data_IF_789247397377
#
_entry.id   IF_789247397377
#
_cell.length_a   1.000
_cell.length_b   1.000
_cell.length_c   1.000
_cell.angle_alpha   90.00
_cell.angle_beta   90.00
_cell.angle_gamma   90.00
#
_symmetry.space_group_name_H-M   'P 1'
#
loop_
_entity.id
_entity.type
_entity.pdbx_description
1 polymer ?
#
# COMPACT_ATOMS: atom_id res chain seq x y z
N UNK A 1 7.66 -22.44 16.73
CA UNK A 1 5.86 -22.52 16.93
C UNK A 1 5.55 -22.04 17.92
N UNK A 2 5.86 -22.23 19.22
CA UNK A 2 5.46 -22.04 20.69
C UNK A 2 5.78 -20.53 21.19
N UNK A 3 6.68 -19.93 20.71
CA UNK A 3 6.85 -18.62 20.81
C UNK A 3 6.47 -17.60 20.09
N UNK A 4 6.17 -17.63 18.44
CA UNK A 4 4.98 -17.00 18.16
C UNK A 4 3.79 -16.63 18.39
N UNK A 5 3.00 -18.10 18.58
CA UNK A 5 2.11 -17.53 19.21
C UNK A 5 1.58 -16.71 20.48
N UNK A 6 2.61 -16.99 21.38
CA UNK A 6 2.82 -16.30 22.41
C UNK A 6 3.26 -14.85 22.45
N UNK A 7 4.05 -14.54 21.89
CA UNK A 7 4.48 -12.91 21.39
C UNK A 7 3.17 -12.23 20.54
N UNK A 8 2.72 -12.88 19.46
CA UNK A 8 1.38 -12.60 19.02
C UNK A 8 0.48 -11.93 20.42
N UNK A 9 -0.15 -12.81 21.09
CA UNK A 9 -1.06 -12.73 21.81
C UNK A 9 -0.60 -11.25 23.47
N UNK A 10 0.54 -11.30 23.44
CA UNK A 10 1.39 -10.52 24.56
C UNK A 10 0.94 -9.36 23.42
N UNK A 11 1.40 -9.12 22.22
CA UNK A 11 1.36 -7.85 21.48
C UNK A 11 -0.44 -7.22 21.52
N UNK A 12 -1.35 -7.99 21.19
CA UNK A 12 -2.38 -8.25 21.03
C UNK A 12 -3.07 -7.62 22.73
N UNK A 13 -2.47 -8.37 23.37
CA UNK A 13 -2.97 -7.96 24.85
C UNK A 13 -2.26 -6.57 25.67
N UNK A 14 -1.06 -5.90 25.67
CA UNK A 14 -0.51 -4.60 25.41
C UNK A 14 -1.33 -3.64 24.34
N UNK A 15 -1.98 -3.90 23.20
CA UNK A 15 -2.26 -3.03 22.60
C UNK A 15 -4.08 -2.71 23.42
N UNK A 16 -4.77 -4.10 23.60
CA UNK A 16 -6.60 -3.49 24.13
C UNK A 16 -6.03 -2.58 25.55
N UNK A 17 -5.30 -2.78 26.25
CA UNK A 17 -4.92 -2.12 27.84
C UNK A 17 -4.41 -0.63 27.03
N UNK A 18 -3.72 -0.12 25.54
CA UNK A 18 -3.87 0.99 25.81
C UNK A 18 -4.94 1.95 25.54
N UNK A 19 -5.32 2.36 26.52
CA UNK A 19 -6.48 3.67 26.21
C UNK A 19 -6.08 4.80 25.08
N UNK A 20 -4.65 5.39 24.84
CA UNK A 20 -4.53 6.10 23.49
C UNK A 20 -4.29 5.53 22.24
N UNK A 21 -4.09 4.36 22.40
CA UNK A 21 -4.66 3.80 20.78
C UNK A 21 -6.00 3.34 20.99
N UNK A 22 -7.07 3.22 21.61
CA UNK A 22 -8.41 2.71 21.56
C UNK A 22 -9.08 4.29 21.24
N UNK A 23 -8.49 5.50 21.91
CA UNK A 23 -10.14 6.56 21.66
C UNK A 23 -8.83 6.89 20.46
N UNK A 24 -8.13 7.14 19.75
CA UNK A 24 -7.55 7.57 18.96
C UNK A 24 -8.25 6.67 17.56
N UNK A 25 -8.28 5.00 17.59
CA UNK A 25 -9.23 4.64 16.74
C UNK A 25 -10.74 5.23 16.86
N UNK A 26 -11.73 5.08 17.95
CA UNK A 26 -12.69 5.82 17.80
C UNK A 26 -12.85 6.72 17.23
N UNK A 27 -12.15 7.81 17.67
CA UNK A 27 -12.64 8.85 16.74
C UNK A 27 -12.35 9.15 15.43
N UNK A 28 -10.86 7.80 15.02
CA UNK A 28 -10.26 7.51 13.64
C UNK A 28 -11.83 6.82 12.47
N UNK A 29 -12.24 5.95 13.33
CA UNK A 29 -13.72 5.19 13.06
C UNK A 29 -14.84 5.98 13.11
N UNK A 30 -14.75 6.80 13.48
CA UNK A 30 -16.38 7.90 13.14
C UNK A 30 -16.50 8.60 12.45
N UNK A 31 -15.22 9.42 11.89
CA UNK A 31 -14.94 10.42 10.98
C UNK A 31 -14.77 9.63 10.09
N UNK A 32 -14.62 8.58 9.71
CA UNK A 32 -13.99 7.79 8.53
C UNK A 32 -15.96 7.23 8.02
N UNK A 33 -16.38 6.54 8.77
CA UNK A 33 -18.00 6.52 8.44
C UNK A 33 -19.12 7.45 7.95
N UNK A 34 -18.73 8.81 8.73
CA UNK A 34 -19.50 9.78 8.13
C UNK A 34 -18.86 9.94 7.23
N UNK A 35 -17.67 10.79 7.06
CA UNK A 35 -17.28 11.22 5.61
C UNK A 35 -17.59 10.10 4.26
N UNK A 36 -17.63 8.81 4.53
CA UNK A 36 -17.56 8.09 3.58
C UNK A 36 -19.44 7.92 3.14
N UNK A 37 -20.25 8.06 4.39
CA UNK A 37 -21.62 8.26 4.28
C UNK A 37 -21.97 9.35 3.22
N UNK A 38 -20.95 10.69 3.63
CA UNK A 38 -21.28 11.79 3.45
C UNK A 38 -21.05 11.94 1.93
N UNK A 39 -20.24 11.84 1.47
CA UNK A 39 -19.54 10.84 0.35
C UNK A 39 -20.57 10.29 -0.67
N UNK A 40 -20.41 9.41 -0.24
CA UNK A 40 -21.77 8.32 -0.95
C UNK A 40 -23.58 8.87 -1.40
N UNK A 41 -23.34 9.50 -0.07
CA UNK A 41 -25.08 10.72 -0.57
C UNK A 41 -24.60 11.56 -1.56
N UNK A 42 -23.12 12.39 -1.97
CA UNK A 42 -22.91 13.09 -3.42
C UNK A 42 -23.27 12.70 -4.31
N UNK A 43 -22.23 11.44 -4.47
CA UNK A 43 -21.83 10.43 -5.42
C UNK A 43 -22.96 9.44 -5.38
N UNK A 44 -23.75 9.55 -5.60
CA UNK A 44 -24.85 7.92 -5.57
C UNK A 44 -24.45 6.72 -6.79
N UNK A 45 -23.87 7.24 -7.46
CA UNK A 45 -23.40 6.85 -8.88
C UNK A 45 -22.20 5.91 -8.33
N UNK A 46 -21.34 5.95 -7.62
CA UNK A 46 -20.52 5.08 -6.87
C UNK A 46 -20.54 4.19 -6.25
N UNK A 47 -21.92 3.68 -5.94
CA UNK A 47 -22.49 2.11 -5.80
C UNK A 47 -22.11 1.12 -6.93
N UNK A 48 -23.08 2.03 -8.05
CA UNK A 48 -23.06 1.56 -9.72
C UNK A 48 -21.74 0.96 -9.93
N UNK A 49 -20.77 2.57 -9.78
CA UNK A 49 -19.50 2.17 -10.36
C UNK A 49 -18.62 0.71 -9.77
N UNK A 50 -18.98 0.86 -8.27
CA UNK A 50 -18.36 -0.33 -7.56
C UNK A 50 -18.48 -1.53 -7.70
N UNK A 51 -19.17 -1.63 -8.64
CA UNK A 51 -20.19 -2.90 -9.25
C UNK A 51 -19.24 -3.80 -10.40
N UNK A 52 -19.27 -2.18 -11.44
CA UNK A 52 -18.42 -2.05 -12.04
C UNK A 52 -16.90 -2.79 -11.65
N UNK A 53 -16.10 -1.96 -11.11
CA UNK A 53 -15.16 -1.97 -10.57
C UNK A 53 -14.62 -3.28 -10.45
N UNK A 54 -15.78 -4.23 -9.39
CA UNK A 54 -16.15 -5.52 -9.03
C UNK A 54 -15.65 -6.50 -9.88
N UNK A 55 -16.39 -6.03 -11.75
CA UNK A 55 -16.61 -7.07 -12.50
C UNK A 55 -15.06 -6.57 -13.19
N UNK A 56 -14.58 -5.76 -13.50
CA UNK A 56 -13.03 -5.57 -13.78
C UNK A 56 -12.36 -5.99 -13.04
N UNK A 57 -12.22 -6.12 -11.89
CA UNK A 57 -10.72 -6.97 -10.87
C UNK A 57 -11.08 -8.32 -11.33
N UNK A 58 -12.52 -8.80 -11.20
CA UNK A 58 -12.62 -10.59 -11.55
C UNK A 58 -11.72 -10.91 -13.06
N UNK A 59 -12.87 -9.97 -14.17
CA UNK A 59 -11.60 -10.05 -15.58
C UNK A 59 -10.23 -10.42 -15.53
N UNK A 60 -10.26 -8.88 -14.78
CA UNK A 60 -8.50 -9.08 -14.89
C UNK A 60 -7.88 -10.01 -14.19
N UNK A 61 -8.22 -10.37 -13.01
CA UNK A 61 -7.56 -11.52 -12.14
C UNK A 61 -7.00 -12.78 -12.90
N UNK A 62 -8.19 -12.93 -13.64
CA UNK A 62 -8.89 -14.16 -14.55
C UNK A 62 -7.56 -14.20 -15.71
N UNK A 63 -6.80 -13.32 -15.91
CA UNK A 63 -5.78 -13.54 -17.05
C UNK A 63 -4.86 -12.38 -17.08
N UNK A 64 -4.45 -12.35 -15.33
CA UNK A 64 -3.57 -11.09 -14.45
C UNK A 64 -2.08 -11.67 -15.68
N UNK A 65 -1.54 -12.47 -15.54
CA UNK A 65 -0.35 -13.12 -16.58
C UNK A 65 -0.29 -12.00 -17.84
N UNK A 66 -1.41 -12.45 -18.36
CA UNK A 66 -1.54 -11.59 -19.93
C UNK A 66 -1.55 -10.12 -19.63
N UNK A 67 -2.06 -9.63 -18.89
CA UNK A 67 -2.17 -8.25 -18.55
C UNK A 67 -1.25 -7.61 -17.69
N UNK A 68 -0.31 -8.40 -17.02
CA UNK A 68 1.12 -7.82 -16.81
C UNK A 68 2.02 -7.84 -17.71
N UNK A 69 2.17 -8.90 -18.76
CA UNK A 69 2.90 -9.07 -20.11
C UNK A 69 2.39 -7.99 -20.93
N UNK A 70 1.22 -7.52 -21.06
CA UNK A 70 0.83 -6.33 -21.67
C UNK A 70 1.49 -4.91 -21.34
N UNK A 71 1.13 -4.98 -19.66
CA UNK A 71 1.83 -3.83 -19.60
C UNK A 71 3.09 -3.61 -19.10
N UNK A 72 3.87 -4.62 -19.09
CA UNK A 72 5.71 -4.50 -19.15
C UNK A 72 5.89 -4.19 -20.40
N UNK A 73 5.27 -4.30 -21.71
CA UNK A 73 5.91 -4.14 -23.29
C UNK A 73 5.09 -2.60 -23.25
N UNK A 74 4.11 -2.19 -23.07
CA UNK A 74 3.52 -0.82 -23.31
C UNK A 74 4.57 0.48 -22.59
N UNK A 75 4.78 -0.33 -20.99
CA UNK A 75 6.13 0.47 -20.63
C UNK A 75 7.39 0.61 -21.26
N UNK A 76 7.68 -0.56 -21.91
CA UNK A 76 8.93 -0.42 -22.80
C UNK A 76 8.53 0.42 -24.35
N UNK A 77 7.50 0.41 -24.56
CA UNK A 77 6.97 1.53 -26.15
C UNK A 77 7.10 2.69 -25.82
N UNK A 78 7.10 2.94 -23.81
CA UNK A 78 6.93 4.48 -23.56
C UNK A 78 8.53 4.99 -23.21
N UNK A 79 9.60 4.32 -23.53
CA UNK A 79 10.80 4.26 -23.35
C UNK A 79 11.10 4.25 -21.58
N UNK A 80 10.41 3.24 -21.00
CA UNK A 80 10.40 3.00 -19.67
C UNK A 80 10.95 1.49 -19.45
N UNK A 81 11.44 1.10 -18.41
CA UNK A 81 11.63 -0.40 -18.51
C UNK A 81 10.81 -1.55 -17.48
N UNK A 82 10.50 -2.58 -17.28
CA UNK A 82 9.66 -3.33 -16.33
C UNK A 82 9.90 -4.26 -16.68
N UNK A 83 10.30 -4.99 -15.46
CA UNK A 83 10.80 -5.99 -15.03
C UNK A 83 9.54 -6.77 -13.75
N UNK A 84 9.34 -8.38 -14.05
CA UNK A 84 8.41 -9.07 -13.33
C UNK A 84 10.02 -9.92 -12.19
N UNK A 85 9.23 -9.53 -11.01
CA UNK A 85 9.66 -10.49 -9.39
C UNK A 85 8.52 -11.10 -9.27
N UNK A 86 9.31 -12.31 -9.19
CA UNK A 86 8.15 -13.38 -8.69
C UNK A 86 8.57 -13.55 -6.94
N UNK A 87 9.20 -13.38 -6.50
CA UNK A 87 9.43 -13.25 -4.92
C UNK A 87 9.97 -11.72 -4.29
N UNK A 88 10.11 -11.53 -3.36
CA UNK A 88 10.16 -10.73 -2.83
C UNK A 88 11.80 -9.99 -2.76
N UNK A 89 12.68 -11.26 -2.21
CA UNK A 89 13.84 -11.12 -2.65
C UNK A 89 14.45 -10.99 -4.65
N UNK A 90 13.62 -10.97 -4.94
CA UNK A 90 14.03 -10.89 -6.40
C UNK A 90 13.92 -9.23 -6.37
N UNK A 91 12.76 -9.08 -6.27
CA UNK A 91 12.29 -7.46 -6.28
C UNK A 91 13.61 -6.17 -5.32
N UNK A 92 13.63 -6.85 -4.33
CA UNK A 92 14.71 -6.48 -3.89
C UNK A 92 15.99 -6.18 -4.23
N UNK A 93 16.62 -7.37 -5.10
CA UNK A 93 17.63 -7.81 -5.87
C UNK A 93 17.42 -6.38 -6.98
N UNK A 94 16.53 -6.52 -7.93
CA UNK A 94 16.13 -5.62 -9.11
C UNK A 94 16.46 -4.05 -8.31
N UNK A 95 15.44 -3.72 -7.78
CA UNK A 95 15.67 -2.54 -7.06
C UNK A 95 17.08 -2.03 -6.48
N UNK A 96 17.76 -2.68 -5.92
CA UNK A 96 19.07 -2.58 -5.31
C UNK A 96 20.20 -2.38 -6.52
N UNK A 97 20.08 -3.11 -7.17
CA UNK A 97 20.68 -3.17 -8.72
C UNK A 97 20.83 -1.30 -9.26
N UNK A 98 19.31 -1.28 -9.26
CA UNK A 98 18.93 0.08 -10.07
C UNK A 98 19.22 1.04 -9.45
N UNK A 99 19.47 0.98 -7.73
CA UNK A 99 19.13 2.16 -6.93
C UNK A 99 21.10 2.38 -6.73
N UNK A 100 21.96 1.37 -6.62
CA UNK A 100 23.13 0.91 -6.29
C UNK A 100 23.37 1.21 -4.81
N UNK A 101 24.34 2.13 -4.21
CA UNK A 101 25.19 2.64 -3.11
C UNK A 101 25.53 3.80 -2.61
N UNK A 102 24.91 4.32 -1.40
CA UNK A 102 25.60 5.85 -1.59
C UNK A 102 24.43 6.56 -2.05
N UNK A 103 23.67 6.54 -2.39
CA UNK A 103 22.20 7.45 -3.26
C UNK A 103 21.01 8.22 -2.26
N UNK A 104 20.71 8.75 -2.17
CA UNK A 104 19.41 9.75 -1.17
C UNK A 104 18.57 9.57 -2.36
N UNK A 105 17.64 8.66 -1.58
CA UNK A 105 16.29 7.81 -2.32
C UNK A 105 14.98 8.94 -1.56
N UNK A 106 13.85 9.30 -1.83
CA UNK A 106 12.59 9.67 -1.58
C UNK A 106 11.93 8.42 -2.08
N UNK A 107 10.93 8.10 -1.17
CA UNK A 107 10.06 6.80 -1.17
C UNK A 107 8.70 7.58 -1.06
N UNK A 108 7.72 7.52 -1.71
CA UNK A 108 6.10 7.74 -1.49
C UNK A 108 5.62 6.18 -0.99
N UNK A 109 5.08 6.38 -0.22
CA UNK A 109 3.81 5.04 0.46
C UNK A 109 3.28 4.05 -0.82
N UNK A 110 4.06 3.24 0.24
CA UNK A 110 3.27 2.08 -1.15
C UNK A 110 3.49 0.37 -0.11
N UNK A 111 2.55 -0.17 -0.14
CA UNK A 111 2.31 -1.23 0.76
C UNK A 111 3.05 -2.06 0.07
N UNK A 112 3.40 -2.42 -1.55
CA UNK A 112 3.85 -3.29 -1.79
C UNK A 112 5.93 -3.55 -1.36
N UNK A 113 5.98 -2.01 -1.50
CA UNK A 113 7.37 -1.89 -0.82
C UNK A 113 7.84 -2.60 0.40
N UNK A 114 6.62 -1.80 1.49
CA UNK A 114 6.53 -2.38 3.15
C UNK A 114 6.72 -3.98 3.01
N UNK A 115 5.88 -4.26 2.65
CA UNK A 115 5.77 -5.56 2.59
C UNK A 115 7.11 -6.67 1.68
N UNK A 116 8.05 -5.77 0.91
CA UNK A 116 9.12 -6.52 1.08
C UNK A 116 9.89 -5.62 1.87
N UNK A 117 9.77 -5.01 3.00
CA UNK A 117 11.25 -4.43 3.75
C UNK A 117 12.09 -3.36 2.72
N UNK A 118 11.56 -3.25 1.70
CA UNK A 118 12.39 -2.86 0.71
C UNK A 118 13.47 -1.70 1.20
N UNK A 119 12.59 -0.35 2.22
CA UNK A 119 13.41 0.29 2.95
C UNK A 119 14.44 0.29 3.59
N UNK A 120 14.29 -0.88 4.85
CA UNK A 120 15.61 -1.22 5.08
C UNK A 120 16.63 -2.06 4.22
N UNK A 121 16.14 -2.83 3.08
CA UNK A 121 16.92 -3.55 2.44
C UNK A 121 17.77 -2.47 1.41
N UNK A 122 17.36 -0.84 1.42
CA UNK A 122 18.73 -0.36 0.52
C UNK A 122 19.21 0.56 1.68
N UNK A 123 19.02 0.60 2.81
CA UNK A 123 19.20 1.81 3.87
C UNK A 123 20.87 0.36 4.39
N UNK A 124 20.99 -1.14 4.56
CA UNK A 124 21.48 -1.95 4.47
C UNK A 124 22.46 -1.95 3.25
N UNK A 125 22.43 -1.20 2.34
CA UNK A 125 22.97 -0.95 0.84
C UNK A 125 23.65 -0.16 0.92
N UNK A 126 23.75 1.15 2.11
CA UNK A 126 24.77 2.13 2.35
C UNK A 126 23.46 3.70 1.82
N UNK A 127 22.32 3.32 1.41
CA UNK A 127 21.76 4.00 1.44
C UNK A 127 20.52 5.28 2.18
N UNK A 128 20.45 6.62 1.75
CA UNK A 128 19.72 7.26 2.69
C UNK A 128 18.46 7.17 2.20
N UNK A 129 17.83 6.61 2.54
CA UNK A 129 16.16 6.47 2.40
C UNK A 129 15.15 7.19 3.16
N UNK A 130 14.21 7.93 2.33
CA UNK A 130 13.34 9.11 3.21
C UNK A 130 11.98 8.69 2.66
N UNK A 131 11.12 8.29 3.41
CA UNK A 131 9.47 8.25 3.69
C UNK A 131 9.45 9.54 3.30
N UNK A 132 8.26 9.69 2.34
CA UNK A 132 7.56 11.27 2.00
C UNK A 132 6.25 11.46 2.62
N UNK A 133 5.69 10.31 2.53
CA UNK A 133 4.21 9.98 2.98
C UNK A 133 4.57 10.64 4.76
N UNK A 134 3.21 11.65 5.30
CA UNK A 134 3.95 12.49 6.66
C UNK A 134 3.75 10.98 7.97
N UNK A 135 2.71 10.10 7.52
CA UNK A 135 2.19 8.92 8.51
C UNK A 135 3.98 8.01 8.63
N UNK A 136 4.29 8.01 6.90
CA UNK A 136 5.21 6.69 6.95
C UNK A 136 6.97 7.66 7.56
N UNK A 137 6.83 8.87 7.61
CA UNK A 137 7.87 9.79 8.13
C UNK A 137 7.95 9.61 9.42
N UNK A 138 6.99 9.41 9.67
CA UNK A 138 6.76 9.68 11.35
C UNK A 138 6.95 7.86 11.76
N UNK A 139 6.75 6.70 11.50
CA UNK A 139 7.06 5.45 11.75
C UNK A 139 8.40 5.62 11.42
N UNK A 140 9.03 5.64 10.33
CA UNK A 140 9.97 5.53 10.12
C UNK A 140 11.21 6.09 11.40
N UNK A 141 11.22 7.45 11.61
CA UNK A 141 12.03 8.45 12.75
C UNK A 141 11.52 7.78 14.14
N UNK A 142 10.64 7.11 14.64
CA UNK A 142 10.17 6.36 15.82
C UNK A 142 11.12 4.78 15.45
N UNK A 143 11.32 4.53 14.54
CA UNK A 143 11.77 2.92 14.33
C UNK A 143 10.74 2.31 14.75
N UNK A 144 9.32 1.86 14.26
CA UNK A 144 8.37 1.22 14.80
C UNK A 144 7.68 0.81 13.47
N UNK A 145 6.43 -0.21 13.68
CA UNK A 145 5.85 -0.71 12.46
C UNK A 145 4.75 0.27 12.22
N UNK A 146 4.17 0.80 11.03
CA UNK A 146 2.62 0.81 10.50
C UNK A 146 1.50 0.32 11.38
N UNK A 147 0.28 1.11 11.99
CA UNK A 147 -0.76 0.31 12.30
C UNK A 147 -2.24 0.04 11.27
N UNK A 148 -1.92 0.92 10.31
CA UNK A 148 -2.84 0.87 9.36
C UNK A 148 -2.31 1.09 8.01
N UNK A 149 -3.17 0.50 6.68
CA UNK A 149 -2.20 0.54 5.31
C UNK A 149 -2.77 2.25 4.45
N UNK A 150 -3.55 2.68 5.21
CA UNK A 150 -3.55 3.94 4.77
C UNK A 150 -2.84 4.79 5.21
N UNK A 151 -3.25 5.10 7.07
CA UNK A 151 -3.35 6.17 8.07
C UNK A 151 -2.14 5.48 9.18
N UNK A 152 -0.66 4.98 8.48
CA UNK A 152 0.27 4.88 9.18
C UNK A 152 0.28 4.93 10.67
N UNK A 153 0.62 5.96 11.16
CA UNK A 153 0.55 6.53 12.15
C UNK A 153 -0.58 7.08 13.33
N UNK A 154 -1.49 6.52 12.72
CA UNK A 154 -2.73 7.02 13.70
C UNK A 154 -3.15 6.68 15.04
N UNK A 155 -2.27 5.96 15.55
CA UNK A 155 -2.07 5.72 16.60
C UNK A 155 -0.64 6.20 17.93
N UNK A 156 -0.08 7.56 17.19
CA UNK A 156 0.63 8.16 17.41
C UNK A 156 0.46 9.58 17.82
N UNK A 157 0.22 10.52 19.10
CA UNK A 157 -0.41 11.38 19.38
C UNK A 157 0.56 12.23 19.02
N UNK A 158 -0.20 13.21 18.57
CA UNK A 158 0.29 14.50 18.22
C UNK A 158 1.83 14.98 18.97
N UNK A 159 1.61 15.24 20.39
CA UNK A 159 2.37 15.70 21.41
C UNK A 159 3.92 14.71 21.46
N UNK A 160 4.01 13.49 20.99
CA UNK A 160 4.91 12.44 20.68
C UNK A 160 5.44 12.83 19.54
N UNK A 161 4.88 13.41 18.21
CA UNK A 161 5.21 13.83 16.72
C UNK A 161 6.12 14.79 17.08
N UNK A 162 5.64 15.95 17.97
CA UNK A 162 5.88 17.26 18.11
C UNK A 162 7.70 16.80 19.14
N UNK A 163 7.48 16.22 19.98
CA UNK A 163 8.92 15.16 20.78
C UNK A 163 9.61 15.39 19.58
N UNK A 164 9.75 14.40 18.95
CA UNK A 164 10.03 13.42 18.08
C UNK A 164 10.85 14.56 16.89
N UNK A 165 9.77 15.74 16.15
CA UNK A 165 10.61 16.60 15.48
C UNK A 165 11.44 17.28 15.84
N UNK A 166 11.26 18.05 17.34
CA UNK A 166 12.48 18.48 18.25
C UNK A 166 13.51 17.91 18.21
N UNK A 167 13.36 16.52 18.26
CA UNK A 167 15.05 15.60 18.39
C UNK A 167 15.16 15.51 17.12
N UNK A 168 14.61 15.52 15.61
CA UNK A 168 15.01 15.26 14.43
C UNK A 168 15.88 16.68 14.08
N UNK A 169 14.91 18.01 14.08
CA UNK A 169 15.18 18.66 13.46
C UNK A 169 16.55 20.42 14.46
N UNK A 170 16.85 19.36 15.39
CA UNK A 170 17.24 20.51 16.90
C UNK A 170 16.34 21.49 17.60
N UNK A 171 15.07 21.38 16.76
CA UNK A 171 14.23 22.79 16.94
C UNK A 171 13.17 22.90 18.46
N UNK A 172 12.92 23.52 19.09
CA UNK A 172 11.65 23.19 19.54
C UNK A 172 10.70 23.17 18.67
N UNK A 173 9.62 22.06 18.54
CA UNK A 173 8.25 21.88 17.83
C UNK A 173 7.22 21.70 18.61
N UNK A 174 5.95 22.73 18.93
CA UNK A 174 4.87 22.71 19.58
C UNK A 174 4.30 21.70 19.00
N UNK A 175 3.03 21.24 19.80
CA UNK A 175 2.24 19.72 19.74
C UNK A 175 1.38 20.51 18.93
N UNK A 176 1.63 21.35 18.01
CA UNK A 176 0.26 21.65 17.13
C UNK A 176 0.26 21.36 15.71
N UNK A 177 -0.55 19.93 15.03
CA UNK A 177 -0.36 19.72 13.84
C UNK A 177 -0.08 20.99 12.72
N UNK A 178 -0.73 21.91 12.81
CA UNK A 178 -0.39 22.78 11.80
C UNK A 178 1.12 23.10 11.68
N UNK A 179 1.96 23.07 13.03
CA UNK A 179 3.50 23.72 13.14
C UNK A 179 4.27 22.23 12.72
N UNK A 180 3.61 20.91 13.46
CA UNK A 180 4.28 20.04 12.93
C UNK A 180 4.51 19.31 11.44
N UNK A 181 3.43 19.77 10.72
CA UNK A 181 3.27 20.02 9.57
C UNK A 181 4.40 20.48 8.60
N UNK A 182 4.50 21.94 8.81
CA UNK A 182 5.13 22.70 8.47
C UNK A 182 7.02 22.47 8.63
N UNK A 183 7.21 22.19 9.68
CA UNK A 183 8.72 21.73 9.97
C UNK A 183 8.65 20.42 9.06
N UNK A 184 7.83 19.23 8.68
CA UNK A 184 8.24 18.18 7.66
C UNK A 184 7.93 18.60 6.75
N UNK A 185 7.21 19.80 5.94
CA UNK A 185 7.20 19.91 4.89
C UNK A 185 8.78 20.54 4.56
N UNK A 186 9.67 21.24 5.71
CA UNK A 186 10.29 21.96 5.20
C UNK A 186 11.48 20.87 5.22
N UNK A 187 11.51 20.16 5.93
CA UNK A 187 12.67 19.26 5.90
C UNK A 187 12.73 18.06 4.83
N UNK A 188 10.98 17.72 4.35
CA UNK A 188 11.12 16.77 2.92
C UNK A 188 11.49 17.95 1.72
N UNK A 189 11.13 19.09 1.51
CA UNK A 189 11.35 19.64 0.13
C UNK A 189 13.01 19.60 0.03
N UNK A 190 14.17 20.04 1.00
CA UNK A 190 14.79 19.66 0.87
C UNK A 190 15.21 18.54 0.05
N UNK A 191 15.30 17.38 0.62
CA UNK A 191 15.09 16.22 0.40
C UNK A 191 14.95 15.59 -0.77
N UNK A 192 13.29 16.34 -1.47
CA UNK A 192 12.83 15.71 -2.79
C UNK A 192 14.03 16.16 -3.70
N UNK A 193 14.45 17.70 -3.66
CA UNK A 193 15.71 18.21 -4.67
C UNK A 193 16.79 17.71 -4.53
N UNK A 194 17.28 17.27 -3.41
CA UNK A 194 18.54 16.17 -3.49
C UNK A 194 18.53 14.81 -3.82
N UNK A 195 17.33 14.40 -3.94
CA UNK A 195 17.46 12.61 -4.24
C UNK A 195 17.46 12.44 -5.44
N UNK A 196 18.29 11.37 -5.85
CA UNK A 196 19.12 10.91 -6.97
C UNK A 196 17.84 9.51 -7.86
N UNK A 197 16.81 9.18 -6.88
CA UNK A 197 16.09 8.71 -7.05
C UNK A 197 14.20 8.04 -6.46
N UNK A 198 13.52 8.74 -7.20
CA UNK A 198 11.94 8.66 -6.46
C UNK A 198 12.02 7.09 -6.55
N UNK A 199 11.15 6.97 -5.20
CA UNK A 199 10.40 5.37 -5.03
C UNK A 199 9.19 5.37 -5.11
N UNK A 200 7.85 4.75 -5.88
CA UNK A 200 6.69 5.05 -5.96
C UNK A 200 6.21 3.32 -5.93
N UNK A 201 4.69 2.99 -4.89
CA UNK A 201 3.74 2.48 -5.81
C UNK A 201 3.16 3.13 -6.58
N UNK A 202 1.93 2.20 -6.99
CA UNK A 202 0.57 2.45 -7.68
C UNK A 202 -0.36 2.34 -7.11
N UNK A 203 -1.80 2.48 -7.14
CA UNK A 203 -3.27 2.10 -6.61
C UNK A 203 -3.69 0.81 -7.87
N UNK A 204 -3.36 1.44 -9.02
CA UNK A 204 -3.83 0.70 -10.53
C UNK A 204 -2.92 0.85 -11.98
N UNK A 205 -2.72 -0.11 -12.25
CA UNK A 205 -1.99 0.26 -13.79
C UNK A 205 -2.73 -0.43 -14.58
N UNK A 206 -2.65 0.50 -15.66
CA UNK A 206 -3.54 0.14 -17.15
C UNK A 206 -2.22 -0.34 -17.95
N UNK A 207 -2.66 -1.99 -18.45
CA UNK A 207 -2.14 -2.69 -19.47
C UNK A 207 -2.08 -1.94 -20.33
N UNK A 208 -2.94 -1.78 -21.41
CA UNK A 208 -2.97 -1.03 -22.55
C UNK A 208 -1.57 0.25 -22.60
N UNK A 209 -2.03 1.08 -21.94
CA UNK A 209 -0.98 2.37 -21.69
C UNK A 209 -0.12 2.26 -21.03
N UNK A 210 0.35 1.38 -20.22
CA UNK A 210 1.43 1.12 -19.09
C UNK A 210 0.98 2.03 -18.25
N UNK A 211 0.21 2.97 -18.11
CA UNK A 211 -0.21 3.98 -17.07
C UNK A 211 -0.03 3.43 -16.02
N UNK A 212 0.54 3.47 -15.12
CA UNK A 212 0.48 4.07 -13.31
C UNK A 212 -0.63 5.22 -13.08
N UNK A 213 -1.67 4.60 -12.17
CA UNK A 213 -2.23 5.73 -11.25
C UNK A 213 -2.23 5.81 -9.68
N UNK A 214 -1.87 6.90 -9.15
CA UNK A 214 -1.30 7.29 -7.86
C UNK A 214 -2.40 8.65 -7.25
N UNK A 215 -3.01 7.74 -6.43
CA UNK A 215 -3.48 8.35 -5.41
C UNK A 215 -3.25 9.31 -4.44
N UNK A 216 -3.19 10.20 -4.12
CA UNK A 216 -2.34 11.27 -2.85
C UNK A 216 -3.18 12.34 -2.55
N UNK A 217 -3.05 12.84 -1.30
CA UNK A 217 -3.27 14.14 -0.66
C UNK A 217 -2.40 15.17 -0.49
N UNK A 218 -0.87 14.35 0.08
CA UNK A 218 0.00 15.70 0.54
C UNK A 218 0.69 16.42 -1.05
N UNK A 219 0.97 15.84 -1.81
CA UNK A 219 1.26 15.98 -3.13
C UNK A 219 3.12 15.71 -3.34
N UNK A 220 3.37 14.74 -2.11
CA UNK A 220 4.60 14.48 -1.76
C UNK A 220 5.01 12.87 -3.45
N UNK A 221 4.11 12.41 -3.52
CA UNK A 221 4.01 11.39 -4.27
C UNK A 221 4.65 12.18 -5.73
N UNK A 222 4.15 12.88 -6.21
CA UNK A 222 4.29 13.51 -7.20
C UNK A 222 5.90 14.45 -7.10
N UNK A 223 6.05 14.94 -6.13
CA UNK A 223 7.75 15.08 -5.89
C UNK A 223 8.09 13.61 -5.69
N UNK A 224 8.14 12.89 -5.29
CA UNK A 224 8.81 12.18 -5.14
C UNK A 224 8.82 11.20 -6.77
N UNK A 225 8.13 10.86 -7.79
CA UNK A 225 7.87 10.45 -8.79
C UNK A 225 8.03 11.89 -10.49
N UNK A 226 8.29 12.96 -9.40
CA UNK A 226 8.40 13.83 -10.66
C UNK A 226 10.01 14.57 -10.42
N UNK A 227 10.60 14.74 -9.58
CA UNK A 227 11.53 15.68 -9.01
C UNK A 227 12.81 14.77 -9.62
N UNK A 228 12.96 13.53 -8.96
CA UNK A 228 14.06 13.05 -8.98
C UNK A 228 15.11 12.30 -10.70
N UNK A 229 15.95 12.26 -10.97
CA UNK A 229 16.22 11.84 -12.37
C UNK A 229 16.12 10.26 -12.72
N UNK A 230 15.83 9.54 -11.59
CA UNK A 230 15.23 8.23 -11.79
C UNK A 230 14.23 7.95 -11.08
N UNK A 231 12.57 7.45 -11.80
CA UNK A 231 11.48 7.01 -11.27
C UNK A 231 11.89 5.62 -11.17
N UNK A 232 11.94 4.45 -9.68
CA UNK A 232 10.79 3.07 -9.77
C UNK A 232 9.99 3.04 -8.88
N UNK A 233 9.05 2.65 -9.62
CA UNK A 233 7.86 1.85 -9.15
C UNK A 233 8.05 0.35 -8.53
N UNK A 234 7.55 0.24 -7.66
CA UNK A 234 7.45 -0.97 -7.15
C UNK A 234 5.66 -1.55 -7.41
N UNK A 235 4.74 -2.95 -7.96
CA UNK A 235 3.45 -2.59 -8.19
C UNK A 235 3.51 -4.41 -7.71
N UNK A 236 2.40 -4.60 -7.25
CA UNK A 236 1.88 -5.96 -7.24
C UNK A 236 0.98 -6.43 -8.51
N UNK A 237 1.43 -7.59 -9.23
CA UNK A 237 0.87 -7.71 -10.27
C UNK A 237 -0.91 -8.21 -9.97
N UNK A 238 -1.28 -8.28 -8.81
CA UNK A 238 -2.92 -7.95 -8.88
C UNK A 238 -3.33 -6.28 -8.82
N UNK A 239 -2.26 -5.63 -9.26
CA UNK A 239 -2.81 -4.02 -9.54
C UNK A 239 -3.48 -3.79 -11.18
N UNK A 240 -2.67 -5.07 -12.10
CA UNK A 240 -2.89 -4.43 -13.25
C UNK A 240 -4.64 -5.16 -13.54
N UNK A 241 -5.07 -4.14 -14.42
CA UNK A 241 -6.31 -3.77 -15.23
C UNK A 241 -6.26 -3.78 -17.13
N UNK A 242 -7.32 -3.82 -17.69
CA UNK A 242 -6.78 -4.18 -18.97
C UNK A 242 -6.70 -2.42 -19.70
N UNK A 243 -7.43 -1.59 -19.53
CA UNK A 243 -8.06 -0.74 -19.83
C UNK A 243 -7.50 0.58 -18.98
N UNK A 244 -7.16 2.03 -19.78
CA UNK A 244 -7.35 3.23 -19.10
C UNK A 244 -7.94 3.88 -18.10
N UNK A 245 -9.33 3.45 -18.94
CA UNK A 245 -10.89 3.68 -18.50
C UNK A 245 -11.17 3.14 -17.04
N UNK A 246 -10.89 1.59 -17.18
CA UNK A 246 -11.06 0.94 -16.27
C UNK A 246 -9.78 1.20 -15.22
N UNK A 247 -8.61 1.60 -15.29
CA UNK A 247 -7.99 1.99 -14.24
C UNK A 247 -8.72 3.28 -13.77
N UNK A 248 -9.17 4.22 -14.37
CA UNK A 248 -9.68 5.41 -13.81
C UNK A 248 -10.64 5.33 -13.16
N UNK A 249 -11.81 4.06 -13.44
CA UNK A 249 -12.93 3.88 -12.37
C UNK A 249 -12.42 3.35 -11.26
N UNK A 250 -11.32 2.17 -11.04
CA UNK A 250 -10.95 1.03 -10.00
C UNK A 250 -10.07 2.76 -8.94
N UNK A 251 -9.56 3.36 -9.40
CA UNK A 251 -8.95 4.23 -8.52
C UNK A 251 -10.03 5.01 -8.11
N UNK A 252 -11.55 5.96 -8.89
CA UNK A 252 -12.32 6.54 -8.61
C UNK A 252 -12.93 5.84 -7.12
N UNK A 253 -13.44 4.49 -6.94
CA UNK A 253 -14.01 3.69 -6.50
C UNK A 253 -12.66 3.45 -4.93
N UNK A 254 -11.65 3.65 -5.17
CA UNK A 254 -10.73 3.39 -4.11
C UNK A 254 -10.69 4.84 -3.13
N UNK A 255 -10.70 6.15 -4.07
CA UNK A 255 -10.51 7.02 -2.89
C UNK A 255 -11.29 7.46 -2.12
N UNK A 256 -13.20 7.12 -3.20
CA UNK A 256 -14.06 7.14 -2.35
C UNK A 256 -14.45 6.24 -1.05
N UNK A 257 -13.89 5.13 -1.42
CA UNK A 257 -13.75 4.36 -0.49
C UNK A 257 -12.49 4.34 0.95
N UNK A 258 -11.74 4.57 0.25
CA UNK A 258 -10.29 5.49 1.76
C UNK A 258 -10.30 6.13 2.40
N UNK A 259 -10.90 7.06 2.06
CA UNK A 259 -10.97 8.30 2.68
C UNK A 259 -11.87 9.21 2.60
N UNK A 260 -13.31 8.80 2.10
CA UNK A 260 -14.51 9.40 2.08
C UNK A 260 -14.36 10.69 1.32
N UNK A 261 -13.32 11.42 0.64
CA UNK A 261 -13.49 12.65 -0.16
C UNK A 261 -12.68 12.23 -1.03
N UNK A 262 -12.77 13.55 -2.44
CA UNK A 262 -11.60 13.46 -3.29
C UNK A 262 -10.46 14.35 -3.01
N UNK A 263 -9.43 13.28 -3.73
CA UNK A 263 -8.63 13.15 -3.18
C UNK A 263 -7.89 14.31 -4.22
N UNK A 264 -6.77 15.39 -3.36
CA UNK A 264 -5.96 16.52 -3.35
C UNK A 264 -5.34 16.41 -5.10
N UNK A 265 -4.94 14.81 -5.22
CA UNK A 265 -3.73 14.43 -6.60
C UNK A 265 -4.46 13.44 -6.85
N UNK A 266 -4.62 13.25 -8.55
CA UNK A 266 -4.15 11.78 -9.13
C UNK A 266 -3.07 11.79 -10.40
N UNK A 267 -2.25 11.53 -9.79
CA UNK A 267 -1.00 11.39 -10.92
C UNK A 267 -1.27 10.13 -11.82
N UNK A 268 -1.02 10.37 -13.14
CA UNK A 268 -0.91 9.09 -14.19
C UNK A 268 0.63 9.30 -14.80
N UNK A 269 1.43 8.47 -14.11
CA UNK A 269 2.67 8.48 -14.89
C UNK A 269 2.73 7.16 -15.75
N UNK A 270 3.29 7.72 -16.88
CA UNK A 270 3.25 6.48 -18.41
C UNK A 270 4.78 6.39 -18.84
N UNK A 271 5.72 7.09 -18.00
CA UNK A 271 7.13 7.05 -19.03
C UNK A 271 8.04 8.22 -17.99
N UNK A 272 9.48 8.18 -18.76
CA UNK A 272 10.11 9.58 -18.22
C UNK A 272 9.61 10.71 -18.90
N UNK A 273 9.72 11.86 -17.81
CA UNK A 273 9.63 13.08 -18.27
C UNK A 273 9.76 13.90 -19.80
N UNK A 274 8.83 13.92 -20.62
CA UNK A 274 8.99 14.69 -22.09
C UNK A 274 8.29 15.71 -22.16
N UNK A 275 9.16 17.00 -23.69
CA UNK A 275 8.51 17.29 -24.26
C UNK A 275 8.11 16.79 -25.66
N UNK A 276 7.33 17.82 -26.45
CA UNK A 276 7.42 18.05 -27.97
C UNK A 276 7.09 19.83 -28.32
N UNK A 277 7.48 20.44 -27.76
CA UNK A 277 7.01 21.63 -27.73
C UNK A 277 8.22 22.76 -28.69
N UNK A 278 9.34 22.21 -29.12
CA UNK A 278 10.05 21.90 -30.13
C UNK A 278 10.26 21.39 -31.17
N UNK A 279 9.41 21.83 -32.03
CA UNK A 279 9.28 21.51 -33.69
C UNK A 279 8.86 20.32 -33.54
N UNK A 280 7.59 19.47 -32.44
CA UNK A 280 6.84 18.38 -32.32
C UNK A 280 8.31 17.31 -32.42
N UNK A 281 9.49 17.52 -31.47
CA UNK A 281 10.68 16.32 -31.78
C UNK A 281 10.27 16.27 -29.96
N UNK A 282 9.91 15.00 -29.84
CA UNK A 282 10.11 14.27 -28.32
C UNK A 282 11.33 14.17 -27.80
N UNK A 283 11.56 15.07 -26.28
CA UNK A 283 12.83 15.42 -25.50
C UNK A 283 12.84 14.76 -24.81
N UNK A 284 12.98 13.63 -23.43
CA UNK A 284 13.17 13.29 -22.64
C UNK A 284 13.88 14.15 -21.39
N UNK A 285 13.29 13.92 -20.10
CA UNK A 285 14.53 14.43 -18.95
C UNK A 285 14.10 15.48 -18.81
N UNK A 286 13.41 16.50 -19.39
CA UNK A 286 12.65 18.22 -19.26
C UNK A 286 12.66 18.27 -17.52
N UNK A 287 11.82 18.03 -16.92
CA UNK A 287 11.24 18.42 -15.41
C UNK A 287 11.89 17.58 -14.40
N UNK A 288 11.17 16.40 -14.84
CA UNK A 288 11.95 14.98 -14.06
C UNK A 288 12.36 13.43 -14.49
N UNK A 289 11.97 12.52 -14.42
CA UNK A 289 12.77 11.37 -14.58
C UNK A 289 13.29 11.22 -15.86
N UNK A 290 14.41 10.98 -15.92
CA UNK A 290 15.47 10.62 -17.47
C UNK A 290 14.96 8.99 -17.38
N UNK A 291 14.69 8.46 -16.60
CA UNK A 291 14.73 6.82 -16.58
C UNK A 291 13.43 6.35 -15.42
N UNK A 292 12.42 5.61 -16.09
CA UNK A 292 11.45 4.92 -15.29
C UNK A 292 11.46 3.38 -15.25
N UNK A 293 11.79 3.20 -14.24
CA UNK A 293 11.35 1.68 -14.19
C UNK A 293 10.69 0.90 -12.77
N UNK A 294 9.32 -0.19 -13.72
CA UNK A 294 8.57 -0.58 -13.32
C UNK A 294 8.78 -2.24 -12.68
N UNK A 295 8.93 -2.04 -11.30
CA UNK A 295 8.58 -4.10 -10.99
C UNK A 295 7.18 -4.34 -10.90
N UNK A 296 7.23 -5.06 -11.53
CA UNK A 296 5.94 -6.14 -11.11
C UNK A 296 6.02 -6.79 -10.29
N UNK A 297 5.70 -7.42 -9.00
CA UNK A 297 5.87 -8.51 -7.81
C UNK A 297 4.51 -9.06 -7.87
N UNK A 298 5.42 -10.33 -8.12
CA UNK A 298 4.60 -11.42 -8.09
C UNK A 298 4.41 -12.18 -6.43
N UNK A 299 4.78 -12.71 -6.15
CA UNK A 299 5.27 -12.99 -4.36
C UNK A 299 3.83 -14.15 -3.91
N UNK A 300 3.44 -14.92 -4.95
CA UNK A 300 2.29 -16.31 -4.81
C UNK A 300 0.67 -15.01 -5.28
N UNK A 301 1.01 -14.40 -5.52
CA UNK A 301 -0.51 -13.97 -6.34
C UNK A 301 -0.69 -14.46 -7.55
N UNK A 302 0.01 -15.42 -8.75
CA UNK A 302 -0.88 -15.74 -9.26
C UNK A 302 -0.91 -17.02 -8.93
N UNK A 303 -0.19 -17.88 -7.79
CA UNK A 303 -0.69 -19.34 -7.56
C UNK A 303 -2.31 -18.45 -6.32
N UNK A 304 -2.59 -17.23 -5.95
CA UNK A 304 -3.86 -17.05 -5.64
C UNK A 304 -4.93 -16.94 -6.59
N UNK A 305 -4.26 -16.62 -7.59
CA UNK A 305 -5.64 -16.41 -8.49
C UNK A 305 -6.19 -17.72 -9.03
N UNK A 306 -5.38 -18.80 -9.36
CA UNK A 306 -5.90 -20.24 -9.54
C UNK A 306 -6.36 -20.62 -8.30
N UNK A 307 -6.02 -19.88 -6.99
CA UNK A 307 -7.24 -20.79 -5.98
C UNK A 307 -8.37 -20.41 -5.65
N UNK A 308 -9.22 -20.95 -5.76
CA UNK A 308 -11.29 -20.35 -5.83
C UNK A 308 -11.28 -19.99 -4.65
N UNK A 309 -10.31 -20.99 -3.58
CA UNK A 309 -10.38 -20.24 -1.94
C UNK A 309 -10.17 -18.65 -1.75
N UNK A 310 -8.79 -18.42 -2.18
CA UNK A 310 -8.23 -17.03 -1.77
C UNK A 310 -8.27 -16.00 -3.25
N UNK A 311 -8.54 -16.02 -4.14
CA UNK A 311 -8.66 -15.32 -5.23
C UNK A 311 -9.13 -14.55 -5.00
N UNK A 312 -10.14 -14.34 -4.42
CA UNK A 312 -11.12 -12.72 -3.93
C UNK A 312 -10.32 -11.58 -3.32
N UNK A 313 -9.14 -12.61 -2.39
CA UNK A 313 -7.95 -11.36 -1.94
C UNK A 313 -7.66 -10.46 -2.99
N UNK A 314 -7.44 -10.78 -4.25
CA UNK A 314 -6.85 -10.07 -5.50
C UNK A 314 -7.37 -8.66 -5.75
N UNK A 315 -9.05 -9.11 -5.49
CA UNK A 315 -9.62 -7.67 -5.86
C UNK A 315 -9.36 -6.79 -4.99
N UNK A 316 -9.08 -6.71 -4.00
CA UNK A 316 -8.57 -5.57 -2.64
C UNK A 316 -8.30 -4.53 -3.45
N UNK A 317 -8.87 -3.24 -2.99
CA UNK A 317 -8.57 -1.60 -3.84
C UNK A 317 -7.51 -0.97 -2.41
N UNK A 318 -7.26 -2.06 -1.70
CA UNK A 318 -6.54 -1.31 -0.26
C UNK A 318 -7.22 -0.08 0.33
N UNK A 319 -7.92 -0.05 0.16
CA UNK A 319 -9.13 1.03 0.57
C UNK A 319 -9.61 1.11 2.40
N UNK A 320 -9.15 0.27 3.16
CA UNK A 320 -9.25 -0.03 4.60
C UNK A 320 -10.29 -0.36 5.12
N UNK A 321 -11.56 0.10 4.46
CA UNK A 321 -13.09 -0.19 4.82
C UNK A 321 -12.97 -1.16 5.65
N UNK A 322 -12.71 -2.12 5.16
CA UNK A 322 -13.06 -3.68 6.10
C UNK A 322 -12.08 -3.08 7.39
N UNK A 323 -11.31 -2.46 7.88
CA UNK A 323 -10.35 -2.58 8.87
C UNK A 323 -11.14 -1.72 9.91
N UNK A 324 -11.74 -0.50 9.10
CA UNK A 324 -12.37 0.66 10.16
C UNK A 324 -13.89 -0.33 10.73
N UNK A 325 -14.49 -0.72 9.78
CA UNK A 325 -15.45 -1.55 10.41
C UNK A 325 -15.63 -3.45 11.13
N UNK A 326 -13.86 -3.40 11.63
CA UNK A 326 -13.49 -4.35 12.10
C UNK A 326 -13.71 -4.22 13.53
N UNK A 327 -14.47 -4.71 14.28
CA UNK A 327 -14.80 -4.66 15.98
C UNK A 327 -13.15 -5.37 16.87
N UNK A 328 -12.34 -6.07 16.21
CA UNK A 328 -11.34 -6.63 16.82
C UNK A 328 -10.29 -5.35 16.11
N UNK A 329 -9.73 -4.97 15.10
CA UNK A 329 -8.90 -3.88 14.71
C UNK A 329 -9.54 -2.53 15.39
N UNK A 330 -10.33 -2.52 16.25
CA UNK A 330 -10.81 -1.05 16.33
C UNK A 330 -10.22 -0.89 18.48
N UNK A 331 -9.89 -1.98 18.53
CA UNK A 331 -9.12 -2.36 20.02
C UNK A 331 -7.47 -2.97 20.17
N UNK A 332 -7.24 -3.31 18.73
CA UNK A 332 -5.96 -3.81 18.86
C UNK A 332 -5.09 -3.16 17.96
N UNK A 333 -5.66 -2.15 16.69
CA UNK A 333 -5.00 -1.87 15.91
C UNK A 333 -4.03 -2.51 14.93
N UNK A 334 -3.29 -2.24 14.10
CA UNK A 334 -1.86 -2.84 13.87
C UNK A 334 -1.69 -4.40 14.12
N UNK A 335 -1.67 -4.20 15.30
CA UNK A 335 -1.19 -5.36 16.27
C UNK A 335 -2.04 -6.86 15.89
N UNK A 336 -3.19 -6.33 15.32
CA UNK A 336 -4.07 -7.42 14.48
C UNK A 336 -3.58 -7.73 13.24
N UNK A 337 -2.57 -8.38 13.16
CA UNK A 337 -1.75 -8.43 11.86
C UNK A 337 -0.41 -8.62 12.05
N UNK A 338 0.31 -8.32 10.52
CA UNK A 338 2.15 -8.01 10.67
C UNK A 338 2.37 -7.22 9.45
N UNK A 339 2.45 -7.62 8.12
CA UNK A 339 2.62 -6.97 7.12
C UNK A 339 1.17 -6.31 6.52
N UNK A 340 0.28 -7.18 6.71
CA UNK A 340 -1.13 -6.94 6.41
C UNK A 340 -1.99 -7.01 7.19
N UNK A 341 -3.10 -6.26 7.52
CA UNK A 341 -3.95 -5.98 8.60
C UNK A 341 -5.35 -6.91 9.06
N UNK A 342 -6.21 -7.12 9.83
CA UNK A 342 -7.17 -7.39 9.48
C UNK A 342 -7.44 -8.73 9.35
N UNK A 343 -8.41 -9.17 9.06
CA UNK A 343 -8.70 -10.77 8.26
C UNK A 343 -8.52 -10.45 7.05
N UNK A 344 -8.41 -9.43 6.38
CA UNK A 344 -8.13 -9.51 5.08
C UNK A 344 -6.68 -9.94 5.12
N UNK A 345 -5.72 -9.17 6.47
CA UNK A 345 -4.43 -9.56 6.49
C UNK A 345 -3.86 -10.68 6.08
N UNK A 346 -4.72 -11.47 7.27
CA UNK A 346 -5.04 -13.30 7.57
C UNK A 346 -4.79 -13.39 5.95
N UNK A 347 -5.41 -13.40 5.01
CA UNK A 347 -5.41 -13.60 3.79
C UNK A 347 -4.10 -13.59 3.05
N UNK A 348 -3.86 -12.89 2.70
CA UNK A 348 -2.51 -11.96 2.15
C UNK A 348 -1.37 -12.04 3.11
N UNK A 349 -1.06 -12.58 4.49
CA UNK A 349 -0.28 -13.49 4.82
C UNK A 349 -0.03 -14.72 4.64
N UNK A 350 -1.19 -15.18 4.05
CA UNK A 350 -1.11 -16.97 3.52
C UNK A 350 -0.64 -16.79 1.94
N UNK A 351 -1.29 -15.68 1.43
CA UNK A 351 -0.74 -15.45 -0.04
C UNK A 351 1.32 -15.16 -0.08
N UNK A 352 1.42 -14.07 0.41
CA UNK A 352 3.00 -13.78 0.34
C UNK A 352 3.51 -14.69 1.08
N UNK A 353 3.40 -15.17 2.25
CA UNK A 353 4.63 -16.50 3.03
C UNK A 353 4.18 -17.75 2.32
N UNK A 354 3.34 -17.55 1.34
CA UNK A 354 3.66 -19.53 0.62
C UNK A 354 2.58 -20.11 1.91
N UNK A 355 2.28 -19.87 2.16
CA UNK A 355 0.77 -20.53 3.41
C UNK A 355 0.11 -21.48 2.42
N UNK A 356 -0.43 -20.64 1.53
CA UNK A 356 -1.44 -21.05 0.33
C UNK A 356 -0.91 -22.15 -0.61
N UNK A 357 0.67 -22.06 -0.59
CA UNK A 357 1.60 -23.17 -1.09
C UNK A 357 2.05 -24.17 -0.33
N UNK A 358 2.12 -24.30 0.74
CA UNK A 358 2.51 -25.17 1.75
C UNK A 358 4.02 -24.92 2.41
N UNK A 359 3.95 -23.50 2.75
CA UNK A 359 4.84 -23.32 3.68
C UNK A 359 4.11 -23.26 5.26
N UNK A 360 4.39 -23.73 6.46
CA UNK A 360 3.92 -24.28 7.25
C UNK A 360 3.82 -22.95 7.84
N UNK A 361 5.10 -22.52 8.04
CA UNK A 361 5.54 -21.16 9.20
C UNK A 361 4.56 -20.20 8.89
N UNK A 362 4.84 -20.11 7.31
CA UNK A 362 3.86 -18.90 6.70
C UNK A 362 2.20 -19.41 6.94
N UNK A 363 1.67 -20.25 6.67
CA UNK A 363 0.24 -20.77 7.26
C UNK A 363 -0.19 -20.49 8.62
N UNK A 364 0.86 -20.93 9.40
CA UNK A 364 0.87 -20.97 10.77
C UNK A 364 0.93 -19.16 11.59
N UNK A 365 1.78 -18.31 10.96
CA UNK A 365 1.46 -16.96 10.98
C UNK A 365 -0.13 -16.07 10.52
N UNK A 366 -0.50 -16.78 9.35
CA UNK A 366 -1.88 -16.64 8.96
C UNK A 366 -2.76 -16.96 9.76
N UNK A 367 -2.74 -17.95 9.81
CA UNK A 367 -3.52 -18.94 11.15
C UNK A 367 -3.85 -18.15 12.62
N UNK A 368 -3.07 -17.53 12.88
CA UNK A 368 -2.86 -16.80 14.37
C UNK A 368 -3.74 -15.95 14.14
N UNK A 369 -3.26 -14.97 13.21
CA UNK A 369 -4.29 -13.96 12.53
C UNK A 369 -5.83 -14.19 12.24
N UNK A 370 -5.85 -15.16 11.49
CA UNK A 370 -7.31 -15.64 11.57
C UNK A 370 -7.97 -16.19 12.51
N UNK A 371 -7.27 -16.57 13.36
CA UNK A 371 -8.18 -17.30 14.75
C UNK A 371 -8.80 -15.92 15.09
N UNK A 372 -8.22 -14.79 15.58
CA UNK A 372 -8.45 -13.52 15.87
C UNK A 372 -9.66 -12.87 15.56
N UNK A 373 -9.66 -13.16 14.22
CA UNK A 373 -11.07 -12.59 13.32
C UNK A 373 -12.24 -13.21 13.93
N UNK A 374 -13.52 -12.48 14.02
CA UNK A 374 -14.59 -13.05 14.73
C UNK A 374 -15.52 -13.17 13.34
N UNK A 375 -15.65 -13.26 12.39
CA UNK A 375 -16.07 -13.94 11.02
C UNK A 375 -17.27 -12.95 10.83
N UNK A 376 -17.69 -11.83 11.05
CA UNK A 376 -19.02 -10.96 11.44
C UNK A 376 -19.25 -10.87 10.54
N UNK A 377 -18.78 -10.74 9.55
CA UNK A 377 -19.65 -10.37 7.86
C UNK A 377 -19.52 -8.56 7.98
N UNK A 378 -19.25 -7.83 8.89
CA UNK A 378 -19.30 -6.35 8.32
C UNK A 378 -18.21 -6.03 7.23
N UNK A 379 -17.11 -6.54 7.41
CA UNK A 379 -16.05 -6.13 6.43
C UNK A 379 -17.20 -6.58 4.67
N UNK A 380 -17.27 -7.37 4.89
CA UNK A 380 -18.03 -8.12 3.33
C UNK A 380 -18.93 -6.76 2.96
N UNK A 381 -20.14 -6.64 4.05
CA UNK A 381 -20.89 -5.39 3.50
C UNK A 381 -20.43 -4.30 3.36
N UNK A 382 -19.30 -3.96 3.84
CA UNK A 382 -18.85 -2.51 3.47
C UNK A 382 -17.70 -2.60 2.42
N UNK A 383 -17.05 -3.44 2.17
CA UNK A 383 -16.52 -3.41 1.37
C UNK A 383 -16.98 -3.23 -0.16
N UNK A 384 -16.20 -2.13 -0.90
CA UNK A 384 -17.20 -1.80 -2.02
C UNK A 384 -16.97 -2.60 -3.01
N UNK A 385 -16.15 -3.85 -3.57
CA UNK A 385 -16.03 -4.92 -4.21
C UNK A 385 -16.69 -5.68 -3.77
N UNK A 386 -17.34 -6.04 -2.73
CA UNK A 386 -18.12 -7.31 -1.78
C UNK A 386 -16.86 -8.49 -1.55
N UNK A 387 -16.01 -8.17 -1.08
CA UNK A 387 -14.88 -9.33 -1.41
C UNK A 387 -15.60 -10.12 0.70
N UNK A 388 -15.14 -11.55 0.34
CA UNK A 388 -15.68 -12.58 1.06
C UNK A 388 -15.11 -13.05 2.50
N UNK A 389 -14.26 -11.52 2.64
CA UNK A 389 -13.38 -12.44 4.00
C UNK A 389 -13.39 -13.04 5.17
N UNK A 390 -15.05 -13.07 5.42
CA UNK A 390 -15.23 -14.06 6.42
C UNK A 390 -14.84 -15.69 6.20
N UNK A 391 -15.47 -15.92 4.97
CA UNK A 391 -15.68 -17.04 4.16
C UNK A 391 -13.96 -17.27 4.24
N UNK A 392 -13.12 -16.89 3.27
CA UNK A 392 -11.80 -17.01 3.03
C UNK A 392 -11.08 -17.19 4.55
N UNK A 393 -11.48 -16.92 6.02
CA UNK A 393 -10.94 -17.01 7.32
C UNK A 393 -11.17 -18.07 7.84
N UNK A 394 -12.36 -18.29 7.16
CA UNK A 394 -12.90 -19.72 7.57
C UNK A 394 -11.95 -20.76 6.74
N UNK A 395 -12.00 -21.10 5.70
CA UNK A 395 -11.31 -21.86 4.81
C UNK A 395 -10.07 -21.61 5.18
N UNK A 396 -8.95 -20.88 5.22
CA UNK A 396 -7.84 -20.88 5.83
C UNK A 396 -7.65 -21.45 7.04
N UNK A 397 -8.59 -21.22 7.92
CA UNK A 397 -8.32 -21.85 9.36
C UNK A 397 -8.97 -23.97 9.09
N UNK A 398 -9.36 -23.87 7.98
CA UNK A 398 -10.52 -25.35 8.03
C UNK A 398 -8.75 -25.97 7.17
N UNK A 399 -7.69 -25.11 6.53
CA UNK A 399 -6.63 -25.74 5.95
C UNK A 399 -5.53 -25.80 7.46
N UNK A 400 -5.43 -24.57 8.14
CA UNK A 400 -4.73 -24.69 9.21
C UNK A 400 -4.73 -26.17 9.92
N UNK A 401 -5.72 -26.67 10.27
CA UNK A 401 -6.39 -27.64 10.77
C UNK A 401 -5.73 -28.83 10.43
N UNK A 402 -6.22 -28.53 9.45
CA UNK A 402 -5.85 -30.12 8.51
C UNK A 402 -4.00 -30.09 8.40
N UNK A 403 -3.65 -29.35 8.51
CA UNK A 403 -2.11 -29.15 8.12
C UNK A 403 -1.61 -28.86 9.67
N UNK A 404 -1.91 -29.25 10.64
CA UNK A 404 -1.18 -29.07 11.84
C UNK A 404 -2.11 -30.27 12.69
N UNK A 405 -3.20 -30.74 12.49
CA UNK A 405 -3.75 -32.05 13.63
C UNK A 405 -3.18 -32.98 12.11
#
# INVERSE_FOLDING_TARGET
MKNIGEEYAKRLTAAIRNKRIKMALERAIASYRKNVEEELARFPHTLQLAEEVRMIKEASISKMEELVKQAMDSIKDLKGEAYLAKTENEARRIIGELAGSGRTIVKSKSLTSEEVGLREYLEELGNKVYETDLGELIIQFLGIKPTHLINPSIHVPREDVAELLTRVTGKVVPPEISREVEVVRQLLREKFVEADIGISGANVVAAETGSLVVIENEGNARLSTGFPPIHIAIVGVEKVVQTFSEAMKVAEVTWRYATGRTPSYVNIISGPSKTADIEKTVTYGVHGPKEFHVVFLDNGRFEAAENPLFREALYCLRCGACLYECPVFALTAGEFGEKYFGGIGAVWTAIISGGITGNLEGLASAALVGYTCLTCGRCKVKCPVKIDIPNMIIELRKVAVEKFT
#
